data_IF_875696584932
#
_entry.id   IF_875696584932
#
_cell.length_a   1.000
_cell.length_b   1.000
_cell.length_c   1.000
_cell.angle_alpha   90.00
_cell.angle_beta   90.00
_cell.angle_gamma   90.00
#
_symmetry.space_group_name_H-M   'P 1'
#
loop_
_entity.id
_entity.type
_entity.pdbx_description
1 polymer ?
#
# COMPACT_ATOMS: atom_id res chain seq x y z
N UNK A 1 10.27 -7.56 0.92
CA UNK A 1 10.19 -8.59 1.65
C UNK A 1 8.65 -9.05 2.53
N UNK A 2 8.61 -10.75 2.63
CA UNK A 2 7.22 -10.83 3.45
C UNK A 2 7.71 -10.87 4.88
N UNK A 3 6.86 -11.99 5.42
CA UNK A 3 7.16 -12.80 6.64
C UNK A 3 6.09 -11.73 7.85
N UNK A 4 6.01 -10.83 8.18
CA UNK A 4 5.98 -10.10 8.59
C UNK A 4 4.42 -9.57 9.04
N UNK A 5 3.91 -9.72 7.82
CA UNK A 5 2.40 -9.88 7.63
C UNK A 5 1.79 -7.78 8.20
N UNK A 6 2.74 -7.33 8.06
CA UNK A 6 2.26 -6.05 7.85
C UNK A 6 3.40 -4.78 7.03
N UNK A 7 2.04 -4.03 6.35
CA UNK A 7 3.31 -3.28 6.17
C UNK A 7 4.02 -1.99 6.54
N UNK A 8 5.44 -2.32 6.48
CA UNK A 8 6.38 -1.51 6.81
C UNK A 8 7.30 -1.16 5.77
N UNK A 9 7.83 0.38 6.13
CA UNK A 9 9.08 0.97 5.53
C UNK A 9 9.74 1.85 6.09
N UNK A 10 10.73 1.80 5.31
CA UNK A 10 11.77 2.58 6.17
C UNK A 10 12.61 2.87 5.16
N UNK A 11 14.19 3.76 5.74
CA UNK A 11 15.56 4.10 5.21
C UNK A 11 16.69 3.37 5.82
N UNK A 12 17.32 2.53 4.87
CA UNK A 12 18.53 2.08 5.14
C UNK A 12 19.58 2.52 4.25
N UNK A 13 20.38 3.01 5.06
CA UNK A 13 21.83 3.62 3.86
C UNK A 13 21.43 4.38 2.89
N UNK A 14 20.09 5.12 2.88
CA UNK A 14 19.81 5.56 1.75
C UNK A 14 18.61 5.08 0.36
N UNK A 15 18.69 3.74 0.93
CA UNK A 15 17.72 3.10 -0.29
C UNK A 15 16.63 2.78 0.36
N UNK A 16 15.78 2.78 -0.07
CA UNK A 16 14.15 2.24 0.75
C UNK A 16 14.21 0.49 0.86
N UNK A 17 13.26 0.24 2.37
CA UNK A 17 13.61 -0.95 2.83
C UNK A 17 11.88 -0.95 3.38
N UNK A 18 11.08 -2.32 1.94
CA UNK A 18 10.15 -2.18 2.79
C UNK A 18 9.37 -3.36 2.43
N UNK A 19 8.48 -4.06 3.41
CA UNK A 19 7.99 -5.08 3.90
C UNK A 19 6.62 -5.22 3.33
N UNK A 20 6.31 -6.55 2.82
CA UNK A 20 4.80 -5.77 2.19
C UNK A 20 3.55 -6.69 3.14
N UNK A 21 2.26 -5.96 3.24
CA UNK A 21 1.22 -6.50 4.24
C UNK A 21 1.14 -7.77 3.58
N UNK A 22 0.18 -8.93 4.27
CA UNK A 22 -0.28 -10.18 3.97
C UNK A 22 -1.48 -10.02 3.01
N UNK A 23 -1.88 -10.92 1.59
CA UNK A 23 -3.09 -10.47 1.20
C UNK A 23 -4.38 -10.66 1.94
N UNK A 24 -4.23 -11.57 3.48
CA UNK A 24 -4.81 -12.06 4.49
C UNK A 24 -5.35 -11.40 5.44
N UNK A 25 -4.91 -12.34 6.80
CA UNK A 25 -4.33 -11.94 8.20
C UNK A 25 -3.42 -11.13 8.70
N UNK A 26 -3.28 -9.93 9.36
CA UNK A 26 -2.11 -9.61 9.81
C UNK A 26 -1.60 -9.50 10.77
N UNK A 27 -0.48 -9.73 11.00
CA UNK A 27 -0.29 -10.53 12.81
C UNK A 27 -0.39 -9.10 13.67
N UNK A 28 -0.77 -8.74 14.43
CA UNK A 28 -1.37 -7.77 15.68
C UNK A 28 -0.18 -6.96 15.71
N UNK A 29 -0.33 -5.98 15.94
CA UNK A 29 0.98 -4.68 16.46
C UNK A 29 0.62 -4.43 18.18
N UNK A 30 0.85 -5.32 18.79
CA UNK A 30 0.25 -5.39 20.83
C UNK A 30 1.58 -6.00 20.89
N UNK A 31 2.08 -5.59 21.94
CA UNK A 31 2.83 -6.46 23.29
C UNK A 31 2.09 -7.65 23.51
N UNK A 32 2.94 -8.50 23.90
CA UNK A 32 2.35 -9.89 24.28
C UNK A 32 2.42 -10.68 23.39
N UNK A 33 1.80 -11.84 23.54
CA UNK A 33 1.89 -13.46 22.60
C UNK A 33 1.47 -12.64 20.96
N UNK A 34 1.86 -13.75 20.57
CA UNK A 34 1.85 -13.94 18.77
C UNK A 34 0.71 -13.92 18.35
N UNK A 35 -0.15 -12.74 17.84
CA UNK A 35 -1.42 -12.91 17.74
C UNK A 35 -1.83 -12.57 16.25
N UNK A 36 -3.04 -13.16 15.56
CA UNK A 36 -3.27 -12.44 14.22
C UNK A 36 -4.75 -11.61 14.62
N UNK A 37 -4.50 -10.67 13.37
CA UNK A 37 -5.57 -9.74 13.46
C UNK A 37 -6.81 -9.92 12.36
N UNK A 38 -7.90 -9.35 12.36
CA UNK A 38 -8.89 -9.30 11.28
C UNK A 38 -8.85 -7.83 10.58
N UNK A 39 -7.43 -6.64 10.64
CA UNK A 39 -7.27 -5.94 9.76
C UNK A 39 -7.04 -6.22 7.97
N UNK A 40 -7.73 -5.52 7.32
CA UNK A 40 -7.92 -5.88 5.91
C UNK A 40 -6.69 -6.30 5.19
N UNK A 41 -6.45 -7.22 4.58
CA UNK A 41 -5.23 -7.43 3.89
C UNK A 41 -5.13 -6.51 2.34
N UNK A 42 -4.14 -6.25 1.79
CA UNK A 42 -3.38 -5.50 1.02
C UNK A 42 -2.36 -5.80 0.11
N UNK A 43 -1.99 -4.99 -0.86
CA UNK A 43 -0.99 -5.40 -1.49
C UNK A 43 -0.03 -4.49 -2.10
N UNK A 44 1.30 -4.56 -2.62
CA UNK A 44 2.29 -3.65 -2.85
C UNK A 44 2.51 -3.59 -4.45
N UNK A 45 1.80 -2.32 -5.24
CA UNK A 45 1.91 -2.63 -6.42
C UNK A 45 3.07 -1.59 -6.94
N UNK A 46 4.57 -2.23 -7.61
CA UNK A 46 5.38 -1.41 -8.05
C UNK A 46 5.51 -1.00 -9.38
N UNK A 47 5.59 0.65 -9.62
CA UNK A 47 5.56 0.88 -11.10
C UNK A 47 7.38 1.19 -11.31
N UNK A 48 7.70 0.26 -12.00
CA UNK A 48 9.36 0.36 -12.46
C UNK A 48 9.41 0.35 -13.83
N UNK A 49 9.88 1.69 -14.03
CA UNK A 49 10.25 2.41 -15.35
C UNK A 49 11.14 2.88 -15.58
N UNK A 50 12.26 2.61 -16.77
CA UNK A 50 13.14 3.19 -17.37
C UNK A 50 13.52 4.38 -17.04
N UNK A 51 14.71 4.72 -16.29
CA UNK A 51 14.89 6.53 -15.98
C UNK A 51 13.98 7.20 -14.81
N UNK A 52 13.04 6.55 -14.30
CA UNK A 52 12.43 6.52 -13.31
C UNK A 52 12.70 6.11 -12.10
N UNK A 53 12.42 6.96 -10.56
CA UNK A 53 12.43 6.36 -9.43
C UNK A 53 11.47 5.20 -9.35
N UNK A 54 12.03 4.03 -8.73
CA UNK A 54 10.97 2.91 -8.38
C UNK A 54 9.51 4.13 -7.53
N UNK A 55 8.30 3.50 -7.86
CA UNK A 55 6.84 4.21 -6.83
C UNK A 55 6.36 2.59 -6.96
N UNK A 56 6.11 3.03 -5.50
CA UNK A 56 5.69 1.97 -4.99
C UNK A 56 3.83 2.52 -4.52
N UNK A 57 3.17 2.01 -4.86
CA UNK A 57 1.66 1.78 -4.37
C UNK A 57 0.92 0.93 -3.50
N UNK A 58 0.27 1.25 -2.53
CA UNK A 58 -0.46 0.68 -1.45
C UNK A 58 -1.45 0.51 -1.96
N UNK A 59 -2.16 -0.77 -2.31
CA UNK A 59 -3.10 -1.80 -2.41
C UNK A 59 -4.57 -2.33 -1.04
N UNK A 60 -5.37 -1.64 -0.82
CA UNK A 60 -5.95 -2.08 0.00
C UNK A 60 -6.89 -3.52 -0.81
N UNK A 61 -6.57 -4.86 0.07
CA UNK A 61 -7.00 -5.70 -0.97
C UNK A 61 -9.20 -6.10 -0.57
N UNK A 62 -9.34 -5.22 0.31
CA UNK A 62 -10.46 -5.29 0.18
C UNK A 62 -11.16 -3.65 -0.22
N UNK A 63 -11.58 -3.65 -1.21
CA UNK A 63 -12.16 -2.76 -1.93
C UNK A 63 -13.77 -2.27 -1.66
N UNK A 64 -14.33 -1.46 -0.72
CA UNK A 64 -15.75 -1.19 -0.98
C UNK A 64 -15.88 -1.22 -2.53
N UNK A 65 -16.87 -1.53 -2.50
CA UNK A 65 -17.77 -1.93 -3.90
C UNK A 65 -18.04 -0.36 -4.57
N UNK A 66 -17.21 0.45 -4.86
CA UNK A 66 -17.41 1.61 -5.41
C UNK A 66 -16.54 2.46 -6.14
N UNK A 67 -16.69 2.12 -7.54
CA UNK A 67 -15.81 2.56 -8.56
C UNK A 67 -16.71 4.12 -8.66
N UNK A 68 -16.18 4.95 -7.65
CA UNK A 68 -16.64 6.80 -8.36
C UNK A 68 -15.93 7.43 -9.48
N UNK A 69 -16.65 7.20 -10.40
CA UNK A 69 -16.19 7.68 -11.51
C UNK A 69 -16.45 9.01 -11.34
N UNK A 70 -15.22 9.57 -10.69
CA UNK A 70 -14.58 10.73 -11.04
C UNK A 70 -14.85 11.91 -12.53
N UNK A 71 -16.00 11.92 -12.77
CA UNK A 71 -16.23 12.83 -13.85
C UNK A 71 -15.78 14.16 -13.75
N UNK A 72 -13.92 14.70 -13.76
CA UNK A 72 -13.81 15.73 -14.59
C UNK A 72 -13.53 16.38 -16.06
N UNK A 73 -14.49 17.51 -16.23
CA UNK A 73 -14.68 17.67 -17.66
C UNK A 73 -15.45 19.31 -17.18
N UNK A 74 -15.29 20.46 -16.69
CA UNK A 74 -16.37 21.64 -17.05
C UNK A 74 -15.39 22.81 -15.72
N UNK A 75 -14.44 23.25 -16.77
CA UNK A 75 -14.20 24.60 -16.27
C UNK A 75 -13.22 25.75 -16.96
N UNK A 76 -13.31 25.84 -18.45
CA UNK A 76 -12.71 26.60 -18.94
C UNK A 76 -12.61 28.11 -18.60
N UNK A 77 -11.81 28.60 -18.17
CA UNK A 77 -11.29 30.52 -18.23
C UNK A 77 -10.42 30.45 -18.86
N UNK A 78 -9.95 30.63 -19.62
CA UNK A 78 -9.29 31.80 -20.87
C UNK A 78 -9.17 33.20 -20.01
N UNK A 79 -8.57 34.30 -19.19
CA UNK A 79 -8.54 35.63 -19.45
C UNK A 79 -7.07 35.61 -18.74
#
# INVERSE_FOLDING_TARGET
CGHVHRFVSTSFAGRPAIIAPSPAQQVALQDGPLAFSREPGGYLCHDWLPGERLLTHYLPAETENGHLSGHQAGSAASA
#
